data_IF_866791692837
#
_entry.id   IF_866791692837
#
_cell.length_a   1.000
_cell.length_b   1.000
_cell.length_c   1.000
_cell.angle_alpha   90.00
_cell.angle_beta   90.00
_cell.angle_gamma   90.00
#
_symmetry.space_group_name_H-M   'P 1'
#
loop_
_entity.id
_entity.type
_entity.pdbx_description
1 polymer ?
#
# COMPACT_ATOMS: atom_id res chain seq x y z
N UNK A 1 17.47 -0.01 -8.35
CA UNK A 1 16.39 -1.38 -7.65
C UNK A 1 16.11 -0.68 -6.51
N UNK A 2 15.18 0.25 -5.94
CA UNK A 2 14.48 0.47 -4.80
C UNK A 2 13.63 -0.32 -4.65
N UNK A 3 13.91 -0.86 -3.15
CA UNK A 3 12.93 -1.58 -2.61
C UNK A 3 12.17 -1.37 -1.91
N UNK A 4 11.05 -0.63 -2.32
CA UNK A 4 9.98 0.24 -1.64
C UNK A 4 8.68 -1.34 -1.02
N UNK A 5 9.03 -1.33 0.07
CA UNK A 5 7.62 -2.88 0.46
C UNK A 5 7.84 -3.00 1.86
N UNK A 6 8.41 -2.80 2.53
CA UNK A 6 8.38 -2.92 3.81
C UNK A 6 7.13 -1.52 4.90
N UNK A 7 6.88 -0.68 4.63
CA UNK A 7 6.18 0.22 4.59
C UNK A 7 4.63 0.14 4.49
N UNK A 8 4.66 -0.98 3.79
CA UNK A 8 3.02 -1.20 3.27
C UNK A 8 2.75 -2.59 3.03
N UNK A 9 1.86 -3.23 3.72
CA UNK A 9 1.30 -4.32 2.88
C UNK A 9 -0.17 -4.13 2.08
N UNK A 10 0.30 -5.06 0.79
CA UNK A 10 -1.21 -4.88 -0.24
C UNK A 10 -1.60 -6.07 -0.23
N UNK A 11 -2.90 -6.33 0.31
CA UNK A 11 -3.54 -7.54 -0.06
C UNK A 11 -4.70 -7.24 -0.53
N UNK A 12 -5.12 -8.37 -1.69
CA UNK A 12 -6.68 -8.59 -2.30
C UNK A 12 -7.09 -9.58 -2.37
N UNK A 13 -8.22 -9.50 -1.78
CA UNK A 13 -9.26 -10.55 -1.69
C UNK A 13 -10.84 -10.08 -1.89
N UNK A 14 -11.69 -11.18 -2.74
CA UNK A 14 -12.97 -11.02 -3.21
C UNK A 14 -13.18 -9.65 -3.38
N UNK A 15 -12.35 -9.29 -4.35
CA UNK A 15 -12.25 -7.93 -5.08
C UNK A 15 -12.12 -6.89 -4.33
N UNK A 16 -11.79 -7.09 -3.35
CA UNK A 16 -11.29 -5.55 -2.03
C UNK A 16 -9.71 -5.32 -1.51
N UNK A 17 -9.16 -4.43 -2.07
CA UNK A 17 -7.95 -4.08 -2.14
C UNK A 17 -7.60 -3.67 -0.26
N UNK A 18 -6.77 -4.02 0.32
CA UNK A 18 -6.81 -4.14 1.57
C UNK A 18 -5.47 -3.54 1.88
N UNK A 19 -5.14 -1.91 1.82
CA UNK A 19 -3.71 -1.36 2.23
C UNK A 19 -3.20 -1.19 3.79
N UNK A 20 -2.19 -2.14 4.41
CA UNK A 20 -2.09 -2.24 6.12
C UNK A 20 -1.01 -1.22 6.07
N UNK A 21 -0.52 -0.46 6.76
CA UNK A 21 0.65 0.31 7.43
C UNK A 21 1.31 -0.58 7.99
N UNK A 22 2.69 -0.37 7.60
CA UNK A 22 3.08 -1.95 8.37
C UNK A 22 4.58 -0.73 9.05
N UNK A 23 4.49 0.40 9.70
CA UNK A 23 5.19 1.56 10.31
C UNK A 23 4.66 1.62 11.97
N UNK A 24 4.83 0.12 12.63
CA UNK A 24 4.59 0.37 14.05
C UNK A 24 5.34 1.03 15.02
N UNK A 25 6.66 1.12 14.77
CA UNK A 25 7.48 1.94 15.40
C UNK A 25 7.73 3.23 15.21
N UNK A 26 7.46 3.52 14.27
CA UNK A 26 6.93 5.38 13.70
C UNK A 26 5.52 5.77 13.94
N UNK A 27 4.51 4.67 14.65
CA UNK A 27 3.22 4.72 15.10
C UNK A 27 2.45 5.08 14.03
N UNK A 28 3.01 4.94 12.72
CA UNK A 28 2.31 5.06 11.23
C UNK A 28 2.59 6.15 10.92
N UNK A 29 3.22 7.47 11.32
CA UNK A 29 3.52 8.34 10.52
C UNK A 29 3.56 8.58 9.02
N UNK A 30 3.00 9.10 8.77
CA UNK A 30 2.70 9.43 7.42
C UNK A 30 3.85 10.28 6.71
N UNK A 31 4.66 9.58 6.78
CA UNK A 31 6.13 10.31 5.63
C UNK A 31 5.75 10.06 4.13
N UNK A 32 6.60 10.58 3.44
CA UNK A 32 6.81 10.81 2.40
C UNK A 32 7.01 9.23 1.30
N UNK A 33 7.58 8.30 2.04
CA UNK A 33 7.54 7.42 1.78
C UNK A 33 6.80 6.68 2.03
N UNK A 34 5.67 6.69 3.03
CA UNK A 34 4.63 6.07 3.07
C UNK A 34 3.32 6.56 2.29
N UNK A 35 3.15 7.67 2.03
CA UNK A 35 2.66 8.51 1.12
C UNK A 35 2.79 7.76 -0.72
N UNK A 36 3.83 7.92 -0.89
CA UNK A 36 4.75 7.39 -1.85
C UNK A 36 3.92 5.90 -2.30
N UNK A 37 4.47 4.97 -1.34
CA UNK A 37 4.05 3.30 -1.30
C UNK A 37 2.66 3.27 -1.14
N UNK A 38 1.83 4.32 -0.43
CA UNK A 38 0.15 4.00 -0.22
C UNK A 38 -0.43 4.50 -2.16
N UNK A 39 0.39 5.67 -2.56
CA UNK A 39 -0.35 6.02 -3.45
C UNK A 39 -0.04 4.88 -4.90
N UNK A 40 1.07 3.93 -5.24
CA UNK A 40 1.43 3.41 -5.77
C UNK A 40 0.27 1.63 -5.33
N UNK A 41 0.31 1.78 -4.36
CA UNK A 41 -0.99 1.03 -4.20
C UNK A 41 -2.14 1.11 -4.48
N UNK A 42 -2.55 2.73 -4.47
CA UNK A 42 -4.06 2.94 -5.26
C UNK A 42 -3.84 3.09 -6.88
N UNK A 43 -2.40 3.53 -7.18
CA UNK A 43 -2.51 2.82 -8.95
C UNK A 43 -2.79 1.09 -8.92
N UNK A 44 -2.30 0.56 -8.83
CA UNK A 44 -2.19 -0.82 -8.51
C UNK A 44 -3.49 -1.16 -8.30
N UNK A 45 -4.84 -0.78 -7.40
CA UNK A 45 -5.53 -1.21 -7.41
C UNK A 45 -6.58 -0.83 -8.33
N UNK A 46 -6.47 0.47 -8.90
CA UNK A 46 -7.29 1.60 -9.61
C UNK A 46 -6.91 0.61 -11.30
N UNK A 47 -5.80 0.18 -11.42
CA UNK A 47 -5.85 -0.75 -12.18
C UNK A 47 -5.76 -2.41 -12.56
N UNK A 48 -6.09 -2.64 -11.57
CA UNK A 48 -6.54 -4.29 -11.30
C UNK A 48 -8.08 -4.51 -11.59
N UNK A 49 -8.34 -5.07 -12.75
CA UNK A 49 -9.73 -5.34 -13.40
C UNK A 49 -10.34 -6.33 -12.31
N UNK A 50 -9.73 -7.17 -11.20
CA UNK A 50 -10.66 -8.11 -10.37
C UNK A 50 -11.08 -7.26 -9.27
N UNK A 51 -9.98 -6.13 -9.10
CA UNK A 51 -11.26 -4.87 -7.86
C UNK A 51 -12.08 -4.19 -8.17
N UNK A 52 -13.32 -3.99 -7.36
CA UNK A 52 -14.61 -3.61 -7.68
C UNK A 52 -14.99 -2.38 -6.89
#
# INVERSE_FOLDING_TARGET
MSKHSDAVIYEVSSGVATIILNRPENKNALSVEMINAIGDCFDKAQNDPGIR
#
